data_IF_476650198629
#
_entry.id   IF_476650198629
#
_cell.length_a   1.000
_cell.length_b   1.000
_cell.length_c   1.000
_cell.angle_alpha   90.00
_cell.angle_beta   90.00
_cell.angle_gamma   90.00
#
_symmetry.space_group_name_H-M   'P 1'
#
loop_
_entity.id
_entity.type
_entity.pdbx_description
1 polymer ?
#
# COMPACT_ATOMS: atom_id res chain seq x y z
N UNK A 1 -6.37 -39.23 23.64
CA UNK A 1 -5.80 -38.60 22.59
C UNK A 1 -5.23 -37.29 23.48
N UNK A 2 -4.69 -36.67 22.21
CA UNK A 2 -3.35 -35.65 22.57
C UNK A 2 -3.26 -34.80 22.30
N UNK A 3 -3.95 -33.66 22.60
CA UNK A 3 -4.20 -31.69 22.18
C UNK A 3 -2.87 -31.26 22.48
N UNK A 4 -2.27 -30.78 20.75
CA UNK A 4 -1.17 -30.16 21.06
C UNK A 4 -1.06 -29.07 21.97
N UNK A 5 -0.14 -28.40 22.75
CA UNK A 5 0.07 -27.47 23.22
C UNK A 5 0.26 -26.47 22.40
N UNK A 6 -0.41 -24.81 22.55
CA UNK A 6 -0.26 -24.18 21.77
C UNK A 6 1.05 -22.79 22.07
N UNK A 7 2.13 -23.51 21.18
CA UNK A 7 3.51 -23.10 21.35
C UNK A 7 3.60 -21.37 21.79
N UNK A 8 3.65 -20.96 22.49
CA UNK A 8 3.65 -19.61 22.74
C UNK A 8 5.38 -19.01 21.86
N UNK A 9 4.75 -17.79 21.17
CA UNK A 9 5.93 -17.55 20.83
C UNK A 9 7.27 -17.15 21.53
N UNK A 10 8.19 -17.28 21.46
CA UNK A 10 9.40 -17.14 22.62
C UNK A 10 9.61 -15.76 22.22
N UNK A 11 10.09 -14.53 23.31
CA UNK A 11 10.46 -13.46 23.22
C UNK A 11 11.59 -12.94 22.48
N UNK A 12 12.02 -14.07 21.63
CA UNK A 12 13.58 -13.94 21.36
C UNK A 12 14.08 -14.97 19.64
N UNK A 13 12.36 -14.13 19.28
CA UNK A 13 12.66 -14.30 17.90
C UNK A 13 12.65 -13.31 16.86
N UNK A 14 14.28 -13.05 16.45
CA UNK A 14 15.31 -12.57 14.98
C UNK A 14 14.15 -12.04 14.05
N UNK A 15 13.34 -13.15 13.66
CA UNK A 15 12.21 -12.57 12.50
C UNK A 15 11.64 -11.27 13.25
N UNK A 16 11.81 -10.24 13.31
CA UNK A 16 10.71 -8.86 12.94
C UNK A 16 9.18 -9.44 11.99
N UNK A 17 8.25 -9.20 11.86
CA UNK A 17 7.29 -9.22 11.21
C UNK A 17 7.57 -8.15 10.13
N UNK A 18 7.75 -8.50 8.43
CA UNK A 18 7.54 -7.32 7.86
C UNK A 18 6.83 -5.85 7.38
N UNK A 19 7.39 -4.83 7.82
CA UNK A 19 6.89 -3.61 8.04
C UNK A 19 5.60 -3.44 7.88
N UNK A 20 4.51 -3.16 8.15
CA UNK A 20 3.36 -3.19 7.57
C UNK A 20 3.28 -1.87 6.82
N UNK A 21 3.44 -2.11 4.97
CA UNK A 21 3.62 -1.16 3.96
C UNK A 21 3.57 -0.11 4.38
N UNK A 22 4.05 0.61 4.44
CA UNK A 22 3.39 2.23 4.72
C UNK A 22 2.52 2.87 3.69
N UNK A 23 1.57 2.56 4.40
CA UNK A 23 0.49 3.39 3.24
C UNK A 23 0.43 4.89 3.16
N UNK A 24 1.66 5.49 2.14
CA UNK A 24 1.58 6.57 2.31
C UNK A 24 0.11 7.29 1.91
N UNK A 25 -0.17 8.14 3.28
CA UNK A 25 -1.33 9.38 2.84
C UNK A 25 -0.85 9.55 1.35
N UNK A 26 -1.49 9.43 0.75
CA UNK A 26 -1.42 10.15 -1.01
C UNK A 26 -2.41 11.10 -0.47
N UNK A 27 -2.14 12.68 -0.38
CA UNK A 27 -2.85 14.07 -0.73
C UNK A 27 -3.51 14.19 -2.31
N UNK A 28 -4.83 14.66 -1.93
CA UNK A 28 -5.03 15.13 -2.99
C UNK A 28 -4.29 16.35 -3.92
N UNK A 29 -3.97 16.11 -4.90
CA UNK A 29 -2.93 16.86 -5.58
C UNK A 29 -1.23 16.70 -5.48
N UNK A 30 -1.09 15.55 -4.79
CA UNK A 30 0.14 14.82 -5.11
C UNK A 30 0.67 14.32 -6.33
N UNK A 31 1.63 14.52 -6.21
CA UNK A 31 2.06 13.75 -7.70
C UNK A 31 3.18 12.30 -7.39
N UNK A 32 2.41 11.48 -8.49
CA UNK A 32 2.78 9.98 -8.15
C UNK A 32 2.99 9.22 -9.61
N UNK A 33 3.87 8.50 -9.39
CA UNK A 33 4.54 7.56 -10.38
C UNK A 33 4.09 6.29 -10.64
N UNK A 34 3.19 5.65 -11.63
CA UNK A 34 2.62 4.72 -11.83
C UNK A 34 3.71 3.79 -12.96
N UNK A 35 4.38 2.45 -12.44
CA UNK A 35 5.41 2.17 -13.79
C UNK A 35 4.32 1.88 -15.17
N UNK A 36 3.33 1.34 -15.06
CA UNK A 36 2.56 1.48 -16.23
C UNK A 36 1.57 2.12 -16.79
N UNK A 37 1.36 3.88 -16.20
CA UNK A 37 0.86 4.83 -16.46
C UNK A 37 1.36 5.98 -16.99
N UNK A 38 2.60 5.70 -16.42
CA UNK A 38 3.78 6.88 -15.94
C UNK A 38 3.03 7.81 -14.81
N UNK A 39 3.80 8.95 -15.10
CA UNK A 39 3.18 10.12 -13.88
C UNK A 39 1.76 10.57 -14.03
N UNK A 40 1.26 10.55 -12.98
CA UNK A 40 -0.28 11.06 -12.46
C UNK A 40 -0.02 12.34 -11.51
N UNK A 41 -1.73 12.71 -11.08
CA UNK A 41 -1.42 13.41 -9.82
C UNK A 41 -2.80 12.71 -9.17
N UNK A 42 -3.16 12.98 -8.26
CA UNK A 42 -4.10 12.47 -7.30
C UNK A 42 -4.88 13.56 -6.96
N UNK A 43 -6.29 12.84 -7.38
CA UNK A 43 -7.57 13.87 -7.35
C UNK A 43 -8.23 12.94 -6.51
N UNK A 44 -8.55 12.05 -6.02
CA UNK A 44 -9.23 11.82 -4.83
C UNK A 44 -8.44 10.67 -3.96
N UNK A 45 -8.75 10.84 -2.81
CA UNK A 45 -8.03 9.39 -1.95
C UNK A 45 -8.97 9.02 -0.90
N UNK A 46 -9.17 8.07 -1.03
CA UNK A 46 -10.15 6.93 -0.60
C UNK A 46 -8.78 5.92 0.82
N UNK A 47 -9.34 5.23 1.65
CA UNK A 47 -9.28 4.33 2.63
C UNK A 47 -8.44 2.79 1.89
N UNK A 48 -9.37 2.51 1.43
CA UNK A 48 -9.07 1.43 0.35
C UNK A 48 -8.69 1.54 -0.94
N UNK A 49 -8.77 2.57 -1.93
CA UNK A 49 -8.16 3.35 -3.01
C UNK A 49 -7.94 4.90 -3.19
N UNK A 50 -6.84 4.97 -4.13
CA UNK A 50 -6.71 6.28 -4.74
C UNK A 50 -6.74 6.36 -5.99
N UNK A 51 -7.47 7.45 -6.05
CA UNK A 51 -8.05 8.04 -7.76
C UNK A 51 -6.27 9.01 -8.58
N UNK A 52 -6.30 8.35 -9.25
CA UNK A 52 -4.95 9.40 -10.37
C UNK A 52 -5.77 9.89 -11.34
N UNK A 53 -5.10 10.80 -11.42
CA UNK A 53 -5.21 11.65 -13.00
C UNK A 53 -4.62 11.20 -14.17
N UNK A 54 -4.19 10.67 -14.50
CA UNK A 54 -2.73 10.37 -15.21
C UNK A 54 -2.85 11.81 -16.70
N UNK A 55 -3.79 12.32 -16.81
CA UNK A 55 -4.25 13.47 -17.98
C UNK A 55 -4.45 12.67 -18.90
N UNK A 56 -4.29 11.37 -19.62
CA UNK A 56 -4.94 10.73 -20.30
C UNK A 56 -6.42 9.65 -20.04
N UNK A 57 -5.91 9.49 -18.63
CA UNK A 57 -7.51 8.45 -18.30
C UNK A 57 -6.66 8.92 -16.66
N UNK A 58 -8.32 8.68 -16.09
CA UNK A 58 -8.47 8.67 -14.52
C UNK A 58 -8.22 7.24 -13.90
N UNK A 59 -7.27 6.65 -13.68
CA UNK A 59 -7.48 5.03 -12.72
C UNK A 59 -7.60 5.35 -11.55
N UNK A 60 -8.37 4.62 -10.78
CA UNK A 60 -8.56 4.10 -9.40
C UNK A 60 -7.85 2.57 -8.94
N UNK A 61 -6.91 3.06 -8.43
CA UNK A 61 -5.99 2.15 -7.86
C UNK A 61 -6.34 2.13 -6.20
N UNK A 62 -6.42 0.42 -5.76
CA UNK A 62 -6.90 -0.24 -4.65
C UNK A 62 -5.46 -0.57 -4.08
N UNK A 63 -5.77 -0.47 -2.66
CA UNK A 63 -4.61 -0.75 -2.06
C UNK A 63 -4.12 -2.04 -1.78
N UNK A 64 -2.59 -2.48 -2.02
CA UNK A 64 -2.04 -1.85 -1.44
C UNK A 64 -1.26 -1.05 -2.50
N UNK A 65 -1.54 -0.76 -3.42
CA UNK A 65 -1.06 0.67 -4.17
C UNK A 65 -0.24 -0.02 -4.61
N UNK A 66 0.04 -1.27 -5.72
CA UNK A 66 0.97 -2.01 -6.42
C UNK A 66 1.35 -1.27 -7.30
N UNK A 67 3.06 -0.64 -7.84
CA UNK A 67 4.10 -0.10 -8.27
C UNK A 67 3.57 1.72 -8.60
N UNK A 68 2.97 2.11 -7.21
CA UNK A 68 3.21 3.07 -6.94
C UNK A 68 3.99 4.20 -6.24
N UNK A 69 4.32 5.06 -6.70
CA UNK A 69 5.55 6.02 -5.73
C UNK A 69 5.55 7.54 -5.97
N UNK A 70 5.42 7.82 -4.51
CA UNK A 70 4.82 9.06 -4.35
C UNK A 70 6.74 9.74 -4.95
N UNK A 71 6.34 11.34 -5.41
CA UNK A 71 7.16 11.84 -6.61
C UNK A 71 7.55 12.99 -5.80
#
# INVERSE_FOLDING_TARGET
>A
MTTPARRRHLASSPFQPDPVPTIEEYAVADLISHDAYGMGRVVSVEVAAVTVDFGSQTVRIPSPFHKMSKL
#
